data_IF_163042317231
#
_entry.id   IF_163042317231
#
_cell.length_a   1.000
_cell.length_b   1.000
_cell.length_c   1.000
_cell.angle_alpha   90.00
_cell.angle_beta   90.00
_cell.angle_gamma   90.00
#
_symmetry.space_group_name_H-M   'P 1'
#
loop_
_entity.id
_entity.type
_entity.pdbx_description
1 polymer ?
#
# COMPACT_ATOMS: atom_id res chain seq x y z
N UNK A 1 -25.70 14.14 7.45
CA UNK A 1 -24.34 13.44 7.64
C UNK A 1 -23.48 13.96 7.73
N UNK A 2 -22.27 14.35 9.05
CA UNK A 2 -21.37 14.72 8.73
C UNK A 2 -20.12 14.18 8.36
N UNK A 3 -19.89 14.32 6.74
CA UNK A 3 -18.34 14.10 6.19
C UNK A 3 -17.32 14.37 6.73
N UNK A 4 -16.28 13.56 7.67
CA UNK A 4 -15.26 14.11 8.54
C UNK A 4 -14.44 14.13 7.62
N UNK A 5 -13.29 14.62 7.79
CA UNK A 5 -12.12 15.08 6.54
C UNK A 5 -11.04 13.82 6.64
N UNK A 6 -11.03 13.65 7.99
CA UNK A 6 -10.52 11.87 7.57
C UNK A 6 -11.06 10.83 6.93
N UNK A 7 -12.33 10.62 6.75
CA UNK A 7 -13.33 9.90 5.79
C UNK A 7 -13.26 10.57 4.41
N UNK A 8 -12.92 11.53 4.28
CA UNK A 8 -13.40 12.10 2.50
C UNK A 8 -11.48 11.94 2.57
N UNK A 9 -10.60 12.04 2.85
CA UNK A 9 -9.17 11.68 2.54
C UNK A 9 -9.24 9.96 2.09
N UNK A 10 -9.63 9.34 2.85
CA UNK A 10 -9.43 8.02 2.82
C UNK A 10 -9.98 7.16 1.70
N UNK A 11 -12.13 8.28 1.55
CA UNK A 11 -12.40 8.01 -0.03
C UNK A 11 -11.47 8.24 -1.40
N UNK A 12 -10.75 9.10 -0.95
CA UNK A 12 -10.16 9.78 -2.14
C UNK A 12 -8.55 9.00 -2.84
N UNK A 13 -8.34 8.51 -1.34
CA UNK A 13 -7.39 7.31 -1.29
C UNK A 13 -7.53 5.86 -2.15
N UNK A 14 -8.91 5.66 -1.44
CA UNK A 14 -9.48 4.23 -2.30
C UNK A 14 -9.79 4.30 -3.70
N UNK A 15 -10.39 5.25 -3.80
CA UNK A 15 -10.78 5.84 -5.44
C UNK A 15 -9.66 5.79 -6.36
N UNK A 16 -8.59 6.51 -5.83
CA UNK A 16 -7.63 6.98 -7.12
C UNK A 16 -6.47 6.10 -6.88
N UNK A 17 -5.86 6.02 -5.30
CA UNK A 17 -4.89 4.82 -5.09
C UNK A 17 -5.18 3.65 -5.01
N UNK A 18 -6.05 3.09 -4.29
CA UNK A 18 -6.26 1.63 -4.40
C UNK A 18 -6.85 1.36 -5.59
N UNK A 19 -7.74 2.37 -6.60
CA UNK A 19 -8.64 1.66 -8.00
C UNK A 19 -9.54 1.62 -7.67
N UNK A 20 -10.57 1.44 -6.20
CA UNK A 20 -11.91 1.26 -5.53
C UNK A 20 -12.55 1.25 -7.06
N UNK A 21 -13.28 0.56 -7.34
CA UNK A 21 -14.77 0.51 -8.05
C UNK A 21 -15.70 1.47 -7.39
N UNK A 22 -15.73 0.50 -6.58
CA UNK A 22 -16.76 0.83 -5.50
C UNK A 22 -16.23 1.56 -4.25
N UNK A 23 -16.91 2.53 -4.06
CA UNK A 23 -16.62 3.11 -2.16
C UNK A 23 -17.65 4.16 -1.36
N UNK A 24 -17.35 3.75 -0.48
CA UNK A 24 -18.12 4.31 0.64
C UNK A 24 -18.09 4.93 2.03
N UNK A 25 -18.48 5.88 2.45
CA UNK A 25 -18.07 6.22 4.11
C UNK A 25 -19.33 5.92 4.50
N UNK A 26 -18.88 5.84 6.08
CA UNK A 26 -20.48 5.16 7.09
C UNK A 26 -21.10 4.03 6.64
N UNK A 27 -20.19 2.84 5.68
CA UNK A 27 -20.87 1.95 5.76
C UNK A 27 -21.33 0.81 7.14
N UNK A 28 -22.86 0.62 6.95
CA UNK A 28 -23.48 -0.25 7.69
C UNK A 28 -24.20 -1.21 7.23
N UNK A 29 -24.23 -2.34 7.89
CA UNK A 29 -25.50 -3.54 7.40
C UNK A 29 -26.53 -3.42 7.57
N UNK A 30 -27.26 -3.45 6.55
CA UNK A 30 -29.08 -3.32 6.56
C UNK A 30 -29.48 -4.62 7.26
N UNK A 31 -30.63 -4.73 8.04
CA UNK A 31 -31.29 -5.68 8.53
C UNK A 31 -31.91 -6.74 7.78
N UNK A 32 -32.18 -6.72 6.53
CA UNK A 32 -32.37 -6.65 5.36
C UNK A 32 -31.53 -7.95 4.51
N UNK A 33 -30.46 -7.24 4.85
CA UNK A 33 -29.45 -7.89 4.16
C UNK A 33 -29.35 -9.72 4.50
N UNK A 34 -28.94 -10.48 3.15
CA UNK A 34 -28.62 -12.09 3.59
C UNK A 34 -27.14 -12.07 4.30
N UNK A 35 -27.28 -12.86 5.09
CA UNK A 35 -25.63 -13.18 5.65
C UNK A 35 -25.22 -14.88 5.61
N UNK A 36 -23.77 -14.46 4.85
CA UNK A 36 -22.95 -15.74 4.86
C UNK A 36 -22.04 -16.07 5.73
N UNK A 37 -21.29 -16.98 5.73
CA UNK A 37 -20.19 -17.68 6.43
C UNK A 37 -20.50 -17.88 7.89
N UNK A 38 -21.98 -18.18 8.54
CA UNK A 38 -22.33 -18.09 9.52
C UNK A 38 -21.23 -19.10 11.10
N UNK A 39 -20.81 -20.33 10.21
CA UNK A 39 -20.23 -20.88 10.72
C UNK A 39 -18.53 -20.26 11.07
N UNK A 40 -17.81 -19.74 9.76
CA UNK A 40 -16.69 -19.40 10.02
C UNK A 40 -16.77 -17.85 10.77
N UNK A 41 -17.89 -17.21 10.46
CA UNK A 41 -18.27 -15.70 11.30
C UNK A 41 -17.96 -16.18 13.17
N UNK A 42 -18.96 -17.06 13.39
CA UNK A 42 -19.11 -17.31 14.67
C UNK A 42 -17.96 -18.44 15.55
N UNK A 43 -17.21 -18.96 14.43
CA UNK A 43 -15.40 -19.70 14.74
C UNK A 43 -15.30 -18.35 15.04
N UNK A 44 -14.76 -17.45 14.05
CA UNK A 44 -13.71 -16.15 14.61
C UNK A 44 -14.36 -15.44 15.61
N UNK A 45 -15.56 -15.54 15.57
CA UNK A 45 -15.96 -14.64 17.26
C UNK A 45 -15.92 -15.26 18.23
N UNK A 46 -16.05 -16.57 18.43
CA UNK A 46 -15.74 -17.81 19.75
C UNK A 46 -13.84 -17.57 20.18
N UNK A 47 -13.18 -17.56 19.34
CA UNK A 47 -11.87 -17.43 19.17
C UNK A 47 -11.66 -15.92 19.98
N UNK A 48 -12.02 -14.83 19.19
CA UNK A 48 -11.77 -13.60 19.94
C UNK A 48 -12.40 -13.28 21.41
N UNK A 49 -13.14 -14.01 21.54
CA UNK A 49 -13.76 -13.80 23.35
C UNK A 49 -12.92 -15.29 23.91
N UNK A 50 -12.55 -15.98 23.49
CA UNK A 50 -11.76 -17.00 24.44
C UNK A 50 -10.16 -16.77 24.72
N UNK A 51 -9.65 -15.83 23.96
CA UNK A 51 -8.41 -15.14 23.74
C UNK A 51 -8.39 -14.04 24.63
N UNK A 52 -7.43 -14.04 25.85
CA UNK A 52 -7.47 -12.77 26.90
C UNK A 52 -6.86 -11.69 26.33
N UNK A 53 -6.10 -11.74 25.53
CA UNK A 53 -5.46 -10.50 24.62
C UNK A 53 -6.60 -9.93 23.87
N UNK A 54 -7.55 -10.73 23.07
CA UNK A 54 -8.61 -10.29 22.36
C UNK A 54 -10.00 -10.21 22.36
N UNK A 55 -10.08 -10.42 23.87
CA UNK A 55 -11.46 -10.02 24.47
C UNK A 55 -12.17 -8.93 24.47
N UNK A 56 -12.35 -8.01 23.37
CA UNK A 56 -12.96 -6.91 23.32
C UNK A 56 -14.19 -6.70 22.98
N UNK A 57 -14.78 -8.10 22.97
CA UNK A 57 -16.70 -7.69 22.57
C UNK A 57 -16.74 -7.77 24.01
N UNK A 58 -16.45 -8.39 25.27
CA UNK A 58 -16.74 -9.04 26.33
C UNK A 58 -18.08 -9.41 26.34
N UNK A 59 -18.96 -8.75 27.26
CA UNK A 59 -21.03 -9.30 27.35
C UNK A 59 -21.32 -9.32 25.96
N UNK A 60 -20.72 -8.19 24.43
CA UNK A 60 -21.58 -8.13 23.49
C UNK A 60 -21.89 -9.62 22.52
N UNK A 61 -23.25 -10.13 22.09
CA UNK A 61 -23.41 -11.09 21.12
C UNK A 61 -23.03 -10.66 19.77
N UNK A 62 -22.92 -11.71 19.26
CA UNK A 62 -22.60 -11.53 17.47
C UNK A 62 -23.38 -10.82 16.92
N UNK A 63 -24.56 -11.13 16.82
CA UNK A 63 -25.83 -10.79 16.61
C UNK A 63 -25.82 -9.18 16.52
N UNK A 64 -25.42 -8.43 17.68
CA UNK A 64 -25.54 -7.34 18.41
C UNK A 64 -24.61 -6.74 17.38
N UNK A 65 -23.27 -7.00 17.47
CA UNK A 65 -22.03 -6.47 17.50
C UNK A 65 -21.96 -6.55 15.34
N UNK A 66 -22.86 -7.08 14.84
CA UNK A 66 -22.46 -6.98 12.90
C UNK A 66 -24.29 -6.25 12.88
N UNK A 67 -24.86 -5.82 13.71
CA UNK A 67 -25.59 -5.01 13.39
C UNK A 67 -25.26 -3.57 13.87
N UNK A 68 -24.54 -3.10 14.84
CA UNK A 68 -24.00 -2.34 15.43
C UNK A 68 -22.88 -1.66 14.86
N UNK A 69 -22.25 -2.39 13.89
CA UNK A 69 -20.99 -3.03 12.88
C UNK A 69 -21.44 -0.61 11.67
N UNK A 70 -19.66 -0.47 12.25
CA UNK A 70 -19.98 0.79 11.25
C UNK A 70 -18.78 0.70 10.95
N UNK A 71 -18.12 0.83 9.38
CA UNK A 71 -17.07 1.08 8.91
C UNK A 71 -16.84 2.18 8.46
N UNK A 72 -15.81 3.23 8.85
CA UNK A 72 -16.01 4.59 8.64
C UNK A 72 -15.66 4.40 7.17
N UNK A 73 -14.74 4.03 6.45
CA UNK A 73 -14.41 3.91 4.79
C UNK A 73 -14.58 2.41 4.27
N UNK A 74 -15.08 2.10 3.18
CA UNK A 74 -15.04 0.81 2.54
C UNK A 74 -15.34 1.01 1.29
N UNK A 75 -14.32 -0.11 0.27
CA UNK A 75 -13.98 0.28 -1.03
C UNK A 75 -13.65 -0.97 -1.51
N UNK A 76 -13.90 -1.58 -2.57
CA UNK A 76 -13.82 -2.88 -3.55
C UNK A 76 -13.01 -2.31 -4.81
N UNK A 77 -12.44 -3.05 -5.20
CA UNK A 77 -11.23 -2.98 -5.87
C UNK A 77 -11.89 -4.10 -7.32
N UNK A 78 -11.42 -3.93 -8.85
CA UNK A 78 -11.56 -4.72 -9.46
C UNK A 78 -10.85 -6.60 -9.45
N UNK A 79 -9.90 -6.42 -8.18
CA UNK A 79 -9.27 -7.79 -8.10
C UNK A 79 -9.80 -8.23 -7.17
N UNK A 80 -11.34 -8.09 -6.82
CA UNK A 80 -11.49 -9.33 -5.59
C UNK A 80 -11.80 -8.90 -4.10
N UNK A 81 -10.91 -7.53 -3.72
CA UNK A 81 -10.70 -7.07 -2.82
C UNK A 81 -11.08 -6.10 -2.15
N UNK A 82 -11.71 -6.00 -0.75
CA UNK A 82 -12.62 -5.15 -0.13
C UNK A 82 -11.58 -4.64 0.97
N UNK A 83 -11.06 -3.23 1.45
CA UNK A 83 -11.34 -2.93 2.25
C UNK A 83 -11.81 -2.31 2.87
N UNK A 84 -11.63 -2.50 4.20
CA UNK A 84 -12.09 -1.97 5.30
C UNK A 84 -11.37 -0.75 5.89
N UNK A 85 -11.45 0.45 6.01
CA UNK A 85 -10.81 1.69 6.87
C UNK A 85 -11.47 2.37 8.21
N UNK A 86 -11.06 1.92 9.25
CA UNK A 86 -11.33 2.53 10.27
C UNK A 86 -10.45 3.52 10.73
N UNK A 87 -11.01 5.20 11.06
CA UNK A 87 -10.65 6.25 10.97
C UNK A 87 -10.24 6.65 12.53
N UNK A 88 -8.83 7.32 13.01
CA UNK A 88 -9.21 7.67 14.42
C UNK A 88 -8.50 9.15 14.06
N UNK A 89 -9.07 10.64 13.62
CA UNK A 89 -8.18 11.44 14.12
C UNK A 89 -8.57 12.51 14.98
N UNK A 90 -7.57 12.57 15.36
CA UNK A 90 -7.86 13.55 16.55
C UNK A 90 -6.40 14.37 16.85
N UNK A 91 -6.57 15.61 16.81
CA UNK A 91 -5.57 17.12 17.27
C UNK A 91 -4.57 16.48 18.04
N UNK A 92 -4.82 15.92 19.32
CA UNK A 92 -3.88 15.38 20.18
C UNK A 92 -3.22 13.90 19.96
N UNK A 93 -3.72 13.42 18.81
CA UNK A 93 -3.24 12.26 18.30
C UNK A 93 -4.39 11.05 19.23
N UNK A 94 -3.93 9.78 18.85
CA UNK A 94 -4.98 8.85 19.16
C UNK A 94 -5.09 8.48 20.90
N UNK A 95 -5.93 8.61 21.24
CA UNK A 95 -5.79 8.40 23.03
C UNK A 95 -7.76 8.49 23.16
N UNK A 96 -7.90 7.26 23.45
CA UNK A 96 -9.37 6.75 23.81
C UNK A 96 -9.45 6.72 25.35
N UNK A 97 -8.43 6.95 25.95
CA UNK A 97 -8.41 6.89 27.55
C UNK A 97 -7.05 6.63 28.57
N UNK A 98 -6.85 5.26 28.83
CA UNK A 98 -5.78 4.55 28.90
C UNK A 98 -5.40 4.12 27.65
N UNK A 99 -3.79 3.51 27.86
CA UNK A 99 -3.00 2.71 26.91
C UNK A 99 -4.05 1.30 26.31
N UNK A 100 -4.84 0.92 27.36
CA UNK A 100 -4.82 -0.20 27.31
C UNK A 100 -6.53 0.15 26.62
N UNK A 101 -7.00 0.98 27.11
CA UNK A 101 -8.33 0.80 26.49
C UNK A 101 -7.98 1.18 25.15
N UNK A 102 -7.38 2.65 24.46
CA UNK A 102 -6.89 2.88 23.18
C UNK A 102 -7.13 1.33 22.30
N UNK A 103 -6.18 0.55 22.72
CA UNK A 103 -5.54 -0.97 21.82
C UNK A 103 -7.05 -1.70 21.83
N UNK A 104 -7.96 -1.53 22.87
CA UNK A 104 -9.21 -2.83 23.00
C UNK A 104 -9.95 -1.77 22.09
N UNK A 105 -10.53 -0.76 21.73
CA UNK A 105 -10.81 0.23 21.37
C UNK A 105 -10.39 -0.11 19.32
N UNK A 106 -9.17 -0.20 19.12
CA UNK A 106 -8.94 -0.66 18.11
C UNK A 106 -8.58 -1.64 17.80
N UNK A 107 -8.96 -2.91 18.71
CA UNK A 107 -9.02 -4.12 17.69
C UNK A 107 -10.41 -4.69 17.56
N UNK A 108 -11.03 -4.12 18.88
CA UNK A 108 -12.56 -3.77 18.51
C UNK A 108 -13.09 -3.71 17.31
N UNK A 109 -12.75 -2.44 16.85
CA UNK A 109 -13.17 -1.82 15.65
C UNK A 109 -12.69 -2.52 14.26
N UNK A 110 -11.13 -3.11 14.48
CA UNK A 110 -11.01 -4.25 13.28
C UNK A 110 -11.77 -5.70 13.01
N UNK A 111 -11.49 -6.06 14.46
CA UNK A 111 -12.43 -7.44 14.87
C UNK A 111 -13.94 -7.50 14.13
N UNK A 112 -14.85 -6.23 14.45
CA UNK A 112 -16.19 -6.21 14.23
C UNK A 112 -16.17 -5.50 12.73
N UNK A 113 -15.58 -5.41 12.34
CA UNK A 113 -15.34 -4.86 10.61
C UNK A 113 -14.89 -6.04 10.15
N UNK A 114 -13.91 -6.93 10.18
CA UNK A 114 -13.95 -8.53 10.02
C UNK A 114 -15.09 -9.52 9.87
N UNK A 115 -15.49 -9.79 10.93
CA UNK A 115 -16.34 -10.22 10.88
C UNK A 115 -18.07 -9.62 10.44
N UNK A 116 -18.22 -8.58 9.77
CA UNK A 116 -18.75 -7.83 9.03
C UNK A 116 -18.74 -8.57 7.87
N UNK A 117 -17.25 -8.15 7.16
CA UNK A 117 -16.81 -8.15 5.70
C UNK A 117 -17.32 -9.71 5.67
N UNK A 118 -16.54 -10.40 6.39
CA UNK A 118 -17.01 -12.19 6.12
C UNK A 118 -18.59 -12.46 5.71
N UNK A 119 -19.42 -11.61 6.85
CA UNK A 119 -20.64 -12.27 6.80
C UNK A 119 -21.46 -11.33 5.65
N UNK A 120 -20.99 -10.18 5.11
CA UNK A 120 -21.84 -9.68 3.80
C UNK A 120 -20.75 -9.97 2.42
N UNK A 121 -19.30 -10.32 2.55
CA UNK A 121 -19.19 -10.07 1.35
C UNK A 121 -18.57 -11.36 1.07
N UNK A 122 -18.64 -12.66 0.97
CA UNK A 122 -17.98 -13.59 1.10
C UNK A 122 -17.26 -14.03 -0.61
N UNK A 123 -16.30 -14.94 -0.33
CA UNK A 123 -15.67 -15.34 -1.43
C UNK A 123 -14.83 -13.90 -2.06
N UNK A 124 -14.73 -13.07 -1.17
CA UNK A 124 -13.68 -11.56 -1.40
C UNK A 124 -12.35 -12.07 -0.23
N UNK A 125 -11.06 -10.93 -1.21
CA UNK A 125 -10.26 -10.69 0.03
C UNK A 125 -10.33 -9.52 0.50
N UNK A 126 -9.71 -9.82 1.85
CA UNK A 126 -9.84 -8.58 2.79
C UNK A 126 -8.64 -8.09 3.60
N UNK A 127 -8.27 -6.76 3.38
CA UNK A 127 -7.86 -5.71 3.85
C UNK A 127 -8.10 -4.62 4.64
N UNK A 128 -8.28 -5.19 6.09
CA UNK A 128 -8.93 -4.52 6.89
C UNK A 128 -7.56 -3.50 7.62
N UNK A 129 -7.67 -1.99 7.18
CA UNK A 129 -6.87 -0.97 7.86
C UNK A 129 -6.94 0.03 9.41
N UNK A 130 -6.67 -0.05 10.21
CA UNK A 130 -6.92 1.17 11.09
C UNK A 130 -5.69 2.02 10.94
N UNK A 131 -6.42 3.42 11.12
CA UNK A 131 -5.32 4.36 10.21
C UNK A 131 -5.48 5.69 11.42
N UNK A 132 -4.38 6.10 11.67
CA UNK A 132 -4.49 7.56 12.69
C UNK A 132 -3.37 8.43 12.04
N UNK A 133 -3.39 9.98 12.06
CA UNK A 133 -2.68 10.63 11.61
C UNK A 133 -1.51 10.92 12.44
N UNK A 134 -1.63 10.48 13.79
CA UNK A 134 -0.72 10.92 14.87
C UNK A 134 -0.84 10.30 16.13
N UNK A 135 -0.08 9.55 16.59
CA UNK A 135 -0.14 8.53 17.72
C UNK A 135 1.10 8.63 18.13
N UNK A 136 0.86 8.82 20.04
CA UNK A 136 2.09 9.17 20.91
C UNK A 136 2.92 7.89 20.81
N UNK A 137 4.39 8.03 21.18
CA UNK A 137 5.33 6.81 20.70
C UNK A 137 4.84 5.50 21.84
N UNK A 138 4.57 5.68 22.75
CA UNK A 138 4.05 4.66 23.44
C UNK A 138 3.12 3.78 23.02
N UNK A 139 1.81 4.20 23.08
CA UNK A 139 0.72 4.08 22.77
C UNK A 139 0.64 3.51 21.07
N UNK A 140 1.69 3.76 20.48
CA UNK A 140 1.69 3.23 18.89
C UNK A 140 2.99 1.97 19.18
N UNK A 141 3.99 1.86 20.50
CA UNK A 141 4.55 0.69 20.20
C UNK A 141 3.58 -0.15 21.21
N UNK A 142 2.61 0.07 21.58
CA UNK A 142 1.35 -0.84 22.51
C UNK A 142 0.81 -1.30 21.61
N UNK A 143 0.17 -0.39 20.32
CA UNK A 143 -0.53 -0.97 19.62
C UNK A 143 0.16 -1.93 18.66
N UNK A 144 1.41 -1.61 18.12
CA UNK A 144 2.05 -2.48 17.39
C UNK A 144 2.73 -3.59 17.94
N UNK A 145 2.84 -3.62 18.82
CA UNK A 145 2.69 -5.09 19.15
C UNK A 145 1.53 -6.11 19.53
N UNK A 146 0.57 -5.43 19.73
CA UNK A 146 -0.74 -6.21 19.22
C UNK A 146 -1.17 -6.53 18.09
N UNK A 147 -0.52 -5.80 17.06
CA UNK A 147 -1.30 -5.95 15.55
C UNK A 147 -0.40 -6.93 15.30
N UNK A 148 1.03 -7.20 15.58
CA UNK A 148 1.66 -8.59 15.27
C UNK A 148 1.10 -9.70 15.60
N UNK A 149 0.32 -9.91 16.80
CA UNK A 149 -0.56 -11.02 17.40
C UNK A 149 -1.42 -11.36 16.86
N UNK A 150 -2.33 -9.80 16.27
CA UNK A 150 -3.55 -9.95 15.84
C UNK A 150 -3.50 -10.48 14.10
N UNK A 151 -2.10 -10.42 13.34
CA UNK A 151 -1.70 -10.60 12.43
C UNK A 151 -1.40 -12.30 12.17
N UNK A 152 -0.84 -12.67 13.45
CA UNK A 152 -0.71 -14.39 13.95
C UNK A 152 -1.57 -14.93 13.72
N UNK A 153 -2.54 -14.62 14.71
CA UNK A 153 -4.46 -15.23 15.03
C UNK A 153 -5.12 -15.31 13.67
N UNK A 154 -4.98 -14.11 13.17
CA UNK A 154 -6.53 -14.15 12.65
C UNK A 154 -5.85 -14.06 10.82
N UNK A 155 -4.82 -13.51 10.22
CA UNK A 155 -4.37 -13.03 9.67
C UNK A 155 -4.46 -14.45 8.80
N UNK A 156 -4.98 -14.87 7.27
CA UNK A 156 -4.87 -15.93 6.02
C UNK A 156 -4.47 -15.05 4.64
N UNK A 157 -4.43 -16.23 3.90
CA UNK A 157 -4.36 -15.71 2.40
C UNK A 157 -4.92 -14.83 1.96
N UNK A 158 -6.81 -15.04 2.09
CA UNK A 158 -7.32 -13.61 1.76
C UNK A 158 -7.87 -12.71 3.14
N UNK A 159 -6.97 -12.52 4.36
CA UNK A 159 -7.24 -11.73 5.21
C UNK A 159 -5.72 -10.86 5.47
N UNK A 160 -5.87 -10.05 5.51
CA UNK A 160 -5.04 -8.93 5.83
C UNK A 160 -5.39 -7.77 6.68
N UNK A 161 -4.27 -7.56 7.90
CA UNK A 161 -4.59 -6.88 8.32
C UNK A 161 -3.70 -5.34 8.53
N UNK A 162 -3.90 -4.41 8.85
CA UNK A 162 -2.96 -3.37 8.91
C UNK A 162 -3.10 -1.83 9.22
N UNK A 163 -1.70 -1.69 9.96
CA UNK A 163 -2.15 -0.78 10.71
C UNK A 163 -0.65 0.67 10.41
N UNK A 164 -1.48 1.91 10.17
CA UNK A 164 -1.15 2.91 9.28
C UNK A 164 -1.28 4.11 10.01
N UNK A 165 -0.15 4.84 11.01
CA UNK A 165 0.20 5.79 11.08
C UNK A 165 1.63 6.66 11.43
N UNK A 166 0.99 7.90 11.59
CA UNK A 166 2.20 8.78 12.15
C UNK A 166 2.85 8.75 10.34
N UNK A 167 3.91 8.96 10.27
CA UNK A 167 5.33 9.04 9.08
C UNK A 167 4.55 7.85 8.29
N UNK A 168 3.88 7.01 8.27
CA UNK A 168 3.34 5.59 7.20
C UNK A 168 2.08 6.49 6.59
N UNK A 169 1.30 7.18 7.82
CA UNK A 169 0.13 8.14 7.58
C UNK A 169 0.34 9.09 6.19
N UNK A 170 1.33 9.69 6.44
CA UNK A 170 1.68 10.87 5.72
C UNK A 170 2.03 9.90 4.29
N UNK A 171 3.01 9.15 4.21
CA UNK A 171 3.63 8.70 3.62
C UNK A 171 2.99 7.74 2.48
N UNK A 172 2.25 6.98 2.79
CA UNK A 172 1.41 6.22 2.50
C UNK A 172 -0.09 6.35 1.60
N UNK A 173 -0.51 7.25 2.40
CA UNK A 173 -1.83 7.81 2.54
C UNK A 173 -1.85 9.34 1.71
N UNK A 174 -1.44 9.94 2.50
CA UNK A 174 -1.49 11.69 2.26
C UNK A 174 -1.00 11.61 0.36
N UNK A 175 0.38 11.77 1.08
CA UNK A 175 1.19 12.14 -0.34
C UNK A 175 0.66 11.59 -1.97
N UNK A 176 0.61 9.90 -1.94
CA UNK A 176 0.04 9.26 -2.96
C UNK A 176 -1.35 10.16 -3.02
N UNK A 177 -2.34 10.19 -2.45
CA UNK A 177 -3.07 11.05 -2.46
C UNK A 177 -3.23 12.05 -3.30
N UNK A 178 -2.63 13.26 -2.80
CA UNK A 178 -2.55 14.46 -3.17
C UNK A 178 -2.07 14.23 -4.87
N UNK A 179 -0.49 13.69 -4.58
CA UNK A 179 0.12 13.53 -6.09
C UNK A 179 -1.07 13.48 -7.48
N UNK A 180 -2.03 12.28 -7.02
CA UNK A 180 -3.22 12.11 -7.82
C UNK A 180 -3.64 13.07 -8.14
N UNK A 181 -3.92 14.37 -7.10
CA UNK A 181 -4.75 15.30 -7.41
C UNK A 181 -4.51 16.80 -8.18
N UNK A 182 -3.04 16.45 -8.70
CA UNK A 182 -1.97 17.59 -9.09
C UNK A 182 -2.17 17.39 -10.72
N UNK A 183 -2.59 16.15 -11.08
CA UNK A 183 -3.20 15.66 -12.51
C UNK A 183 -4.43 15.68 -13.21
N UNK A 184 -5.19 15.23 -11.92
CA UNK A 184 -6.66 15.81 -12.48
C UNK A 184 -7.47 16.99 -12.10
N UNK A 185 -7.90 17.87 -13.28
CA UNK A 185 -8.80 19.37 -13.01
C UNK A 185 -9.89 19.10 -12.41
N UNK A 186 -10.66 18.23 -12.65
CA UNK A 186 -11.84 17.85 -12.69
C UNK A 186 -12.69 16.87 -11.56
N UNK A 187 -11.71 16.34 -10.19
CA UNK A 187 -12.57 16.15 -9.14
C UNK A 187 -13.22 16.90 -8.48
N UNK A 188 -14.82 15.81 -7.69
CA UNK A 188 -15.63 16.99 -7.53
C UNK A 188 -15.43 16.18 -5.71
N UNK A 189 -14.20 15.41 -5.40
CA UNK A 189 -13.77 15.28 -4.26
C UNK A 189 -13.52 16.08 -3.25
N UNK A 190 -14.20 16.50 -2.14
CA UNK A 190 -14.04 17.39 -1.12
C UNK A 190 -12.54 17.70 -0.62
N UNK A 191 -12.07 16.30 -0.25
CA UNK A 191 -10.39 16.32 0.50
C UNK A 191 -9.86 16.95 -0.98
N UNK A 192 -9.83 16.44 -2.15
CA UNK A 192 -8.61 16.91 -2.89
C UNK A 192 -9.22 18.80 -3.80
N UNK A 193 -10.25 19.28 -3.77
CA UNK A 193 -11.11 20.11 -3.60
C UNK A 193 -10.15 21.03 -3.00
N UNK A 194 -10.27 20.99 -1.55
CA UNK A 194 -9.42 21.37 -0.08
C UNK A 194 -7.85 21.47 -0.55
N UNK A 195 -7.39 20.34 -1.10
CA UNK A 195 -5.87 20.72 -1.56
C UNK A 195 -5.60 21.54 -3.01
N UNK A 196 -6.72 21.77 -3.61
CA UNK A 196 -6.55 22.71 -4.61
C UNK A 196 -6.78 23.91 -4.33
N UNK A 197 -7.44 24.31 -3.17
CA UNK A 197 -7.40 25.61 -2.71
C UNK A 197 -6.61 25.92 -2.10
N UNK A 198 -5.87 25.45 -1.24
CA UNK A 198 -4.63 25.32 -0.48
C UNK A 198 -3.60 25.97 -1.97
N UNK A 199 -3.60 25.03 -3.02
CA UNK A 199 -1.92 24.99 -3.45
C UNK A 199 -2.39 26.91 -4.36
N UNK A 200 -3.91 26.94 -4.51
CA UNK A 200 -4.04 28.01 -5.14
C UNK A 200 -3.22 29.45 -4.15
N UNK A 201 -3.27 29.45 -3.11
CA UNK A 201 -2.31 30.16 -1.62
C UNK A 201 -0.87 29.79 -1.78
N UNK A 202 -0.26 29.09 -2.35
CA UNK A 202 1.04 28.19 -2.26
C UNK A 202 1.48 27.94 -1.20
N UNK A 203 0.01 27.51 0.23
CA UNK A 203 -0.15 26.94 1.24
C UNK A 203 0.56 25.64 1.45
N UNK A 204 0.57 24.91 0.29
CA UNK A 204 0.88 23.52 -0.05
C UNK A 204 1.41 23.91 -1.35
N UNK A 205 2.79 23.43 -1.41
CA UNK A 205 3.70 23.16 -2.79
C UNK A 205 3.98 21.85 -2.62
N UNK A 206 3.54 21.30 -3.11
CA UNK A 206 4.55 19.49 -3.48
C UNK A 206 5.65 20.09 -4.25
N UNK A 207 6.97 20.85 -3.65
CA UNK A 207 8.11 21.03 -4.39
C UNK A 207 7.93 19.87 -5.18
N UNK A 208 8.00 20.06 -6.88
CA UNK A 208 8.50 19.13 -7.67
C UNK A 208 9.80 18.28 -7.12
N UNK A 209 10.28 18.23 -6.58
CA UNK A 209 11.42 17.70 -6.35
C UNK A 209 10.95 15.98 -5.86
N UNK A 210 9.68 15.52 -5.94
CA UNK A 210 9.46 14.18 -5.99
C UNK A 210 8.23 13.74 -6.76
N UNK A 211 8.84 14.55 -7.80
CA UNK A 211 8.19 14.05 -9.50
C UNK A 211 8.32 12.95 -9.85
N UNK A 212 10.04 12.50 -9.34
CA UNK A 212 10.94 11.93 -9.52
C UNK A 212 11.11 11.07 -8.84
N UNK A 213 10.68 10.75 -7.91
CA UNK A 213 10.65 9.94 -6.33
C UNK A 213 9.53 8.78 -6.66
N UNK A 214 8.54 9.43 -7.06
CA UNK A 214 7.27 8.34 -6.68
C UNK A 214 6.46 8.05 -7.94
N UNK A 215 7.04 7.83 -9.55
CA UNK A 215 6.85 7.21 -10.65
C UNK A 215 6.72 5.85 -10.05
N UNK A 216 8.51 5.67 -9.02
CA UNK A 216 8.16 4.23 -8.43
C UNK A 216 7.70 3.41 -7.35
N UNK A 217 6.48 3.09 -7.58
CA UNK A 217 6.26 1.97 -6.80
C UNK A 217 4.80 1.79 -7.09
N UNK A 218 4.57 0.90 -8.34
CA UNK A 218 3.82 0.34 -8.45
C UNK A 218 3.75 -1.18 -7.64
N UNK A 219 3.03 -1.45 -6.88
CA UNK A 219 2.92 -2.81 -6.34
C UNK A 219 2.73 -3.91 -7.17
N UNK A 220 4.08 -4.93 -6.75
CA UNK A 220 3.72 -6.14 -7.57
C UNK A 220 2.16 -6.23 -7.26
N UNK A 221 1.08 -7.12 -8.34
CA UNK A 221 0.43 -8.15 -7.73
C UNK A 221 0.80 -8.73 -8.99
N UNK A 222 1.25 -10.28 -8.04
CA UNK A 222 1.19 -11.68 -8.90
C UNK A 222 0.17 -12.26 -9.02
N UNK A 223 0.14 -12.33 -10.03
CA UNK A 223 -1.01 -13.42 -11.07
C UNK A 223 -0.13 -13.89 -12.22
N UNK A 224 0.94 -14.86 -11.64
CA UNK A 224 1.72 -15.46 -12.22
C UNK A 224 2.54 -14.97 -14.06
N UNK A 225 2.77 -13.50 -14.15
CA UNK A 225 3.73 -13.28 -15.39
C UNK A 225 3.81 -11.55 -14.83
N UNK A 226 3.83 -11.05 -13.12
CA UNK A 226 4.04 -9.72 -13.61
C UNK A 226 5.41 -8.61 -14.13
N UNK A 227 5.79 -8.64 -15.20
CA UNK A 227 6.34 -7.79 -16.09
C UNK A 227 7.01 -6.83 -14.87
N UNK A 228 7.72 -6.86 -14.27
CA UNK A 228 8.62 -5.98 -13.20
C UNK A 228 8.37 -3.96 -14.04
N UNK A 229 7.66 -3.16 -13.50
CA UNK A 229 8.10 -2.11 -13.71
C UNK A 229 9.48 -1.49 -12.91
N UNK A 230 9.59 -2.18 -12.08
CA UNK A 230 11.06 -1.49 -12.09
C UNK A 230 12.36 -1.97 -13.11
N UNK A 231 12.96 -0.92 -13.82
CA UNK A 231 14.43 -1.32 -14.35
C UNK A 231 15.23 -1.84 -13.81
N UNK A 232 15.19 -3.31 -14.20
CA UNK A 232 16.50 -4.15 -13.49
C UNK A 232 17.71 -4.49 -14.58
N UNK A 233 18.95 -4.55 -13.95
CA UNK A 233 20.02 -4.36 -14.38
C UNK A 233 20.62 -5.47 -13.81
N UNK A 234 20.74 -6.72 -14.70
CA UNK A 234 21.78 -8.38 -14.39
C UNK A 234 23.06 -7.72 -15.01
N UNK A 235 23.79 -8.67 -14.04
CA UNK A 235 25.28 -9.18 -14.46
C UNK A 235 25.71 -10.35 -13.78
N UNK A 236 26.43 -10.71 -15.39
CA UNK A 236 26.97 -11.83 -15.84
C UNK A 236 28.50 -12.04 -15.58
N UNK A 237 29.46 -12.21 -14.45
CA UNK A 237 28.86 -13.15 -13.26
C UNK A 237 28.25 -12.10 -12.57
N UNK A 238 27.47 -12.60 -11.32
CA UNK A 238 26.03 -11.93 -10.45
C UNK A 238 26.57 -10.66 -9.86
N UNK A 239 28.19 -11.46 -9.09
CA UNK A 239 28.60 -10.13 -8.17
C UNK A 239 29.21 -8.97 -9.05
N UNK A 240 28.75 -8.12 -8.78
CA UNK A 240 29.14 -7.16 -9.65
C UNK A 240 30.87 -6.48 -9.29
N UNK A 241 31.20 -6.62 -8.04
CA UNK A 241 32.97 -6.84 -8.10
C UNK A 241 33.50 -7.16 -9.01
N UNK A 242 33.45 -8.51 -9.48
CA UNK A 242 33.80 -9.39 -10.22
C UNK A 242 33.71 -9.08 -11.63
N UNK A 243 32.17 -8.35 -11.91
CA UNK A 243 32.25 -8.17 -12.72
C UNK A 243 33.09 -7.02 -13.44
N UNK A 244 33.07 -6.04 -12.67
CA UNK A 244 33.42 -4.87 -13.07
C UNK A 244 34.96 -4.74 -13.16
N UNK A 245 35.88 -6.23 -12.69
CA UNK A 245 37.30 -6.48 -12.63
C UNK A 245 37.24 -7.23 -14.27
N UNK A 246 36.44 -8.07 -14.10
CA UNK A 246 36.58 -8.14 -15.50
C UNK A 246 36.41 -7.69 -16.68
N UNK A 247 35.28 -7.00 -16.41
CA UNK A 247 35.38 -5.51 -17.87
C UNK A 247 36.36 -4.76 -17.85
N UNK A 248 37.02 -4.72 -17.08
CA UNK A 248 38.27 -3.74 -17.00
C UNK A 248 39.35 -4.40 -17.97
N UNK A 249 39.25 -6.12 -17.18
CA UNK A 249 40.18 -6.44 -18.43
C UNK A 249 40.11 -6.86 -19.88
N UNK A 250 38.81 -7.21 -19.67
CA UNK A 250 38.26 -7.68 -21.03
C UNK A 250 37.98 -6.85 -21.97
N UNK A 251 37.32 -5.34 -21.41
CA UNK A 251 36.94 -4.24 -22.21
C UNK A 251 35.84 -4.14 -22.89
N UNK A 252 35.05 -5.42 -23.36
CA UNK A 252 33.65 -6.28 -23.84
C UNK A 252 32.90 -6.80 -23.23
N UNK A 253 31.37 -6.22 -23.40
CA UNK A 253 30.22 -6.72 -22.68
C UNK A 253 29.38 -7.51 -23.34
N UNK A 254 28.61 -8.48 -23.86
CA UNK A 254 27.20 -8.42 -24.20
C UNK A 254 26.21 -7.63 -23.25
N UNK A 255 25.38 -7.02 -24.63
CA UNK A 255 23.79 -6.61 -23.80
C UNK A 255 22.71 -7.15 -24.51
N UNK A 256 21.75 -7.47 -23.61
CA UNK A 256 20.49 -7.53 -23.65
C UNK A 256 19.81 -6.78 -23.29
N UNK A 257 18.93 -6.26 -23.99
CA UNK A 257 17.76 -5.17 -24.16
C UNK A 257 16.46 -5.78 -23.72
N UNK A 258 15.52 -5.73 -22.80
CA UNK A 258 14.16 -6.41 -22.61
C UNK A 258 13.06 -5.35 -22.47
N UNK A 259 12.18 -5.31 -23.17
CA UNK A 259 10.97 -3.83 -23.38
C UNK A 259 9.67 -4.96 -23.25
N UNK A 260 8.72 -4.12 -22.54
CA UNK A 260 7.65 -4.81 -21.88
C UNK A 260 6.85 -4.64 -22.88
N UNK A 261 6.81 -4.34 -24.35
CA UNK A 261 5.87 -5.38 -25.21
C UNK A 261 6.80 -6.85 -26.02
N UNK A 262 7.62 -7.33 -25.29
CA UNK A 262 8.36 -8.45 -25.19
C UNK A 262 9.30 -8.38 -26.36
N UNK A 263 9.70 -7.46 -27.02
CA UNK A 263 11.10 -7.06 -28.12
C UNK A 263 12.04 -7.20 -27.30
N UNK A 264 13.19 -8.25 -27.52
CA UNK A 264 14.61 -8.49 -27.24
C UNK A 264 15.43 -7.89 -28.16
N UNK A 265 16.52 -7.48 -27.86
CA UNK A 265 17.44 -6.46 -28.43
C UNK A 265 19.11 -6.98 -27.79
N UNK A 266 20.31 -7.04 -29.43
CA UNK A 266 20.62 -7.94 -28.60
C UNK A 266 22.23 -6.31 -29.03
N UNK A 267 23.04 -6.41 -28.37
CA UNK A 267 24.46 -5.55 -28.71
C UNK A 267 25.22 -6.23 -28.01
N UNK A 268 26.63 -5.82 -28.58
CA UNK A 268 27.94 -5.22 -27.58
C UNK A 268 28.48 -3.99 -26.87
N UNK A 269 28.66 -4.06 -25.83
CA UNK A 269 29.20 -2.71 -25.48
C UNK A 269 30.34 -2.93 -25.37
N UNK A 270 31.38 -1.75 -25.98
CA UNK A 270 32.87 -1.57 -25.76
C UNK A 270 32.97 -0.87 -24.95
N UNK A 271 33.67 -1.35 -23.18
CA UNK A 271 34.76 -0.65 -22.68
C UNK A 271 36.16 -0.35 -22.69
N UNK A 272 36.12 0.13 -23.98
CA UNK A 272 37.84 0.55 -24.04
C UNK A 272 38.61 1.69 -23.37
N UNK A 273 37.41 2.16 -22.67
CA UNK A 273 37.73 3.35 -21.94
C UNK A 273 37.87 3.53 -20.38
N UNK A 274 37.39 1.91 -19.96
CA UNK A 274 36.35 1.96 -18.87
C UNK A 274 38.11 1.48 -17.70
N UNK A 275 37.82 1.69 -16.41
CA UNK A 275 38.77 2.02 -15.98
C UNK A 275 38.68 1.81 -14.28
N UNK A 276 39.52 1.81 -13.48
CA UNK A 276 38.91 1.06 -11.60
C UNK A 276 38.63 2.53 -11.47
N UNK A 277 38.96 3.58 -11.74
CA UNK A 277 37.83 5.00 -11.31
C UNK A 277 36.62 5.06 -12.53
N UNK A 278 36.19 4.23 -12.64
CA UNK A 278 34.87 4.12 -13.69
C UNK A 278 33.41 3.88 -13.22
N UNK A 279 32.80 4.66 -12.99
CA UNK A 279 31.77 4.29 -12.05
C UNK A 279 30.58 3.22 -12.90
N UNK A 280 30.97 2.13 -12.88
CA UNK A 280 29.97 1.03 -13.42
C UNK A 280 28.24 1.52 -13.86
N UNK A 281 27.91 1.46 -12.54
CA UNK A 281 26.13 1.86 -12.48
C UNK A 281 26.00 3.30 -13.28
N UNK A 282 26.86 4.38 -13.14
CA UNK A 282 26.98 5.61 -13.73
C UNK A 282 26.88 5.76 -15.19
N UNK A 283 27.91 4.85 -15.84
CA UNK A 283 27.95 4.77 -17.04
C UNK A 283 26.30 4.02 -17.34
N UNK A 284 26.08 2.95 -17.21
CA UNK A 284 25.04 2.17 -17.32
C UNK A 284 23.98 3.11 -17.30
N UNK A 285 23.59 3.81 -16.45
CA UNK A 285 22.86 5.01 -15.99
C UNK A 285 22.66 5.98 -17.05
N UNK A 286 23.89 6.79 -17.70
CA UNK A 286 24.07 7.48 -18.90
C UNK A 286 23.91 7.04 -19.93
N UNK A 287 23.49 6.19 -20.69
CA UNK A 287 22.98 5.01 -22.14
C UNK A 287 21.91 6.15 -21.72
N UNK A 288 21.62 6.18 -23.00
CA UNK A 288 20.19 7.00 -24.06
C UNK A 288 19.35 5.86 -23.70
N UNK A 289 19.46 5.03 -23.62
CA UNK A 289 18.26 3.51 -23.52
C UNK A 289 17.48 3.95 -22.28
N UNK A 290 18.59 3.60 -21.23
CA UNK A 290 18.48 3.47 -20.09
C UNK A 290 17.54 4.87 -18.95
N UNK A 291 18.19 6.22 -19.92
CA UNK A 291 17.97 7.74 -19.61
C UNK A 291 16.25 7.82 -20.23
N UNK A 292 15.42 7.15 -21.18
CA UNK A 292 14.35 7.24 -21.84
C UNK A 292 13.91 5.84 -21.46
N UNK A 293 14.42 4.95 -20.45
CA UNK A 293 13.26 3.55 -20.18
C UNK A 293 12.49 3.56 -20.63
N UNK A 294 11.48 4.86 -19.98
CA UNK A 294 10.00 5.07 -19.31
C UNK A 294 8.91 5.42 -20.76
N UNK A 295 9.84 6.09 -21.49
CA UNK A 295 9.58 6.04 -22.88
C UNK A 295 9.42 5.06 -23.75
N UNK A 296 10.56 4.22 -23.60
CA UNK A 296 10.84 3.43 -24.66
C UNK A 296 10.23 2.20 -24.16
N UNK A 297 9.58 1.56 -22.96
CA UNK A 297 9.29 0.54 -22.65
C UNK A 297 10.53 -0.64 -21.90
N UNK A 298 11.45 -0.12 -22.13
CA UNK A 298 12.80 -0.70 -21.65
C UNK A 298 12.51 -1.36 -19.93
N UNK A 299 12.62 -2.66 -19.84
CA UNK A 299 12.36 -3.40 -18.33
C UNK A 299 13.70 -3.94 -17.97
N UNK A 300 14.56 -4.62 -18.60
CA UNK A 300 15.84 -4.81 -18.16
C UNK A 300 16.81 -4.86 -19.28
N UNK A 301 18.45 -5.01 -18.64
CA UNK A 301 19.30 -5.03 -19.40
C UNK A 301 20.04 -6.19 -18.23
N UNK A 302 20.27 -7.10 -19.25
CA UNK A 302 21.50 -8.10 -18.45
C UNK A 302 22.94 -7.83 -19.58
N UNK A 303 23.73 -8.09 -18.78
CA UNK A 303 25.40 -7.43 -18.99
C UNK A 303 26.14 -8.86 -18.73
N UNK A 304 26.40 -9.48 -19.77
CA UNK A 304 27.36 -10.62 -20.04
C UNK A 304 28.65 -10.53 -20.20
N UNK A 305 29.84 -10.52 -19.32
CA UNK A 305 31.15 -10.81 -19.98
C UNK A 305 31.50 -11.42 -21.57
N UNK A 306 31.51 -10.86 -22.15
CA UNK A 306 32.50 -11.81 -23.46
C UNK A 306 33.54 -12.60 -22.87
N UNK A 307 33.63 -14.04 -22.35
CA UNK A 307 34.64 -14.70 -22.15
C UNK A 307 35.66 -14.74 -24.08
#
# INVERSE_FOLDING_TARGET
MKLEIGESLILSYLKHVKKCVFYQTNWKSSNKWEVFNDEKVQNIYDRVKEDSNFNVFKKSQLRQLLKQAEVDVIGMDSSNTVYAIDIAFHEAGLNYGSKEETKDRVLKKLLRSYLSLLSYFPDKNYELVFVSPKVNSDTEKNIRSYFSELEKNFSSENVKFKYISNESFRDEIIIPTIKYASGNSDTNELFLRTIKLLSLFDMYSIKKQNMLEFGQQGLKFDNNNFVSTDFTIEFIPKDEKLFKQKLIRIKKANRTWFYSDGKIVNDTWDASNFTDESNLRGNISSNNKVRNRDKIGLIKLKLEIIE
#
